data_IF_365813667515
#
_entry.id   IF_365813667515
#
_cell.length_a   1.000
_cell.length_b   1.000
_cell.length_c   1.000
_cell.angle_alpha   90.00
_cell.angle_beta   90.00
_cell.angle_gamma   90.00
#
_symmetry.space_group_name_H-M   'P 1'
#
loop_
_entity.id
_entity.type
_entity.pdbx_description
1 polymer ?
#
# COMPACT_ATOMS: atom_id res chain seq x y z
N UNK A 1 14.94 8.19 -22.74
CA UNK A 1 13.54 7.23 -22.22
C UNK A 1 12.97 8.18 -21.61
N UNK A 2 11.54 8.68 -22.20
CA UNK A 2 10.86 9.87 -22.02
C UNK A 2 9.92 8.81 -20.02
N UNK A 3 10.42 9.96 -19.09
CA UNK A 3 9.82 9.55 -17.43
C UNK A 3 8.48 8.59 -17.67
N UNK A 4 7.58 9.23 -18.59
CA UNK A 4 6.11 8.55 -18.60
C UNK A 4 6.29 7.08 -19.11
N UNK A 5 7.37 6.40 -19.79
CA UNK A 5 7.69 5.33 -20.26
C UNK A 5 8.01 4.31 -19.11
N UNK A 6 9.04 4.71 -18.38
CA UNK A 6 9.62 3.91 -17.22
C UNK A 6 8.54 3.90 -16.31
N UNK A 7 7.60 4.62 -16.52
CA UNK A 7 6.56 4.33 -14.71
C UNK A 7 5.58 3.44 -15.77
N UNK A 8 5.09 3.73 -16.82
CA UNK A 8 4.77 2.10 -17.59
C UNK A 8 5.28 1.17 -17.14
N UNK A 9 6.24 0.78 -17.62
CA UNK A 9 7.41 -0.49 -17.44
C UNK A 9 7.06 -0.78 -16.09
N UNK A 10 7.28 0.06 -14.84
CA UNK A 10 7.27 -0.13 -13.77
C UNK A 10 5.91 -1.03 -13.20
N UNK A 11 5.11 -0.02 -13.68
CA UNK A 11 3.13 -0.71 -13.42
C UNK A 11 3.37 -1.91 -14.07
N UNK A 12 3.75 -2.58 -14.87
CA UNK A 12 3.52 -3.38 -16.05
C UNK A 12 4.67 -4.78 -15.15
N UNK A 13 6.07 -4.71 -14.69
CA UNK A 13 6.53 -5.26 -13.58
C UNK A 13 6.20 -5.77 -12.38
N UNK A 14 5.63 -4.31 -11.56
CA UNK A 14 4.28 -5.09 -10.98
C UNK A 14 3.68 -6.03 -10.82
N UNK A 15 2.91 -5.96 -11.96
CA UNK A 15 1.56 -6.70 -12.67
C UNK A 15 2.23 -8.01 -12.88
N UNK A 16 3.50 -8.53 -13.46
CA UNK A 16 4.01 -9.84 -13.48
C UNK A 16 5.11 -10.00 -12.38
N UNK A 17 5.27 -9.46 -11.32
CA UNK A 17 5.95 -9.83 -10.03
C UNK A 17 7.79 -9.65 -10.82
N UNK A 18 7.86 -8.82 -11.64
CA UNK A 18 9.45 -9.08 -12.10
C UNK A 18 10.09 -8.02 -11.23
N UNK A 19 10.96 -8.47 -9.91
CA UNK A 19 11.38 -8.03 -8.97
C UNK A 19 12.99 -7.56 -9.91
N UNK A 20 13.35 -8.04 -10.96
CA UNK A 20 14.55 -7.59 -11.76
C UNK A 20 14.46 -6.21 -12.58
N UNK A 21 13.15 -6.61 -13.42
CA UNK A 21 12.59 -5.69 -13.84
C UNK A 21 12.55 -4.33 -12.94
N UNK A 22 12.08 -4.31 -12.32
CA UNK A 22 11.99 -2.89 -10.86
C UNK A 22 13.65 -2.87 -10.45
N UNK A 23 14.51 -3.23 -10.24
CA UNK A 23 15.72 -2.96 -9.54
C UNK A 23 16.51 -2.13 -11.19
N UNK A 24 16.65 -2.73 -12.13
CA UNK A 24 16.82 -2.41 -13.37
C UNK A 24 15.91 -0.80 -13.54
N UNK A 25 14.68 -0.60 -13.27
CA UNK A 25 14.53 0.48 -13.91
C UNK A 25 14.30 1.54 -12.75
N UNK A 26 14.50 1.21 -11.36
CA UNK A 26 15.33 1.91 -9.92
C UNK A 26 16.70 2.60 -9.91
N UNK A 27 17.18 1.51 -10.88
CA UNK A 27 18.72 2.34 -10.71
C UNK A 27 19.04 3.10 -11.97
N UNK A 28 17.96 3.27 -13.20
CA UNK A 28 18.09 4.18 -14.55
C UNK A 28 17.68 5.49 -13.67
N UNK A 29 16.29 5.20 -12.42
CA UNK A 29 16.21 6.88 -11.83
C UNK A 29 17.32 7.38 -10.71
N UNK A 30 17.47 6.23 -10.09
CA UNK A 30 18.75 7.02 -8.78
C UNK A 30 19.94 7.31 -9.56
N UNK A 31 20.01 6.83 -10.73
CA UNK A 31 21.02 7.63 -11.51
C UNK A 31 21.20 8.40 -12.19
N UNK A 32 19.55 9.03 -12.64
CA UNK A 32 19.57 9.94 -13.53
C UNK A 32 20.01 11.35 -12.82
N UNK A 33 20.17 12.61 -13.89
CA UNK A 33 20.58 13.65 -13.60
C UNK A 33 19.19 14.62 -12.83
N UNK A 34 18.11 14.06 -13.59
CA UNK A 34 17.07 14.21 -12.32
C UNK A 34 16.51 14.33 -10.84
N UNK A 35 17.14 14.78 -10.49
CA UNK A 35 17.00 14.83 -8.71
C UNK A 35 16.13 14.01 -8.08
N UNK A 36 14.69 15.05 -8.62
CA UNK A 36 13.13 14.54 -7.88
C UNK A 36 13.13 13.21 -8.68
N UNK A 37 13.76 12.42 -9.55
CA UNK A 37 13.08 11.18 -9.95
C UNK A 37 14.32 10.22 -9.07
N UNK A 38 15.13 10.41 -8.08
CA UNK A 38 15.46 9.81 -7.24
C UNK A 38 14.41 8.86 -6.29
N UNK A 39 13.96 10.09 -5.60
CA UNK A 39 13.01 9.48 -4.68
C UNK A 39 12.10 8.25 -5.50
N UNK A 40 11.98 8.71 -6.23
CA UNK A 40 10.70 7.21 -6.94
C UNK A 40 11.60 5.57 -7.51
N UNK A 41 12.87 6.41 -7.99
CA UNK A 41 13.92 5.18 -8.10
C UNK A 41 13.64 4.33 -6.55
N UNK A 42 14.14 5.11 -5.50
CA UNK A 42 14.31 4.47 -4.11
C UNK A 42 13.09 4.04 -4.16
N UNK A 43 11.72 4.00 -4.28
CA UNK A 43 10.69 3.49 -3.86
C UNK A 43 10.55 2.46 -4.62
N UNK A 44 10.64 2.35 -5.84
CA UNK A 44 10.87 1.37 -6.72
C UNK A 44 11.45 0.44 -6.26
N UNK A 45 12.54 0.63 -5.91
CA UNK A 45 13.86 -0.04 -5.38
C UNK A 45 13.30 -0.81 -4.31
N UNK A 46 12.63 -0.31 -3.48
CA UNK A 46 11.93 -0.45 -2.38
C UNK A 46 10.93 -1.59 -2.30
N UNK A 47 9.93 -1.19 -3.47
CA UNK A 47 8.77 -2.32 -3.39
C UNK A 47 9.37 -3.73 -4.44
N UNK A 48 10.68 -3.80 -4.90
CA UNK A 48 11.21 -4.85 -5.69
C UNK A 48 11.88 -5.71 -4.57
N UNK A 49 12.62 -5.29 -3.48
CA UNK A 49 13.01 -6.19 -2.79
C UNK A 49 11.92 -6.38 -1.44
N UNK A 50 10.60 -5.70 -1.52
CA UNK A 50 9.36 -6.10 -0.84
C UNK A 50 8.60 -7.25 -1.52
N UNK A 51 9.24 -7.62 -2.54
CA UNK A 51 7.87 -8.46 -3.58
C UNK A 51 8.95 -9.25 -3.59
N UNK A 52 10.45 -9.24 -3.86
CA UNK A 52 10.99 -10.33 -4.30
C UNK A 52 10.79 -10.58 -5.88
N UNK A 53 11.47 -12.26 -6.32
CA UNK A 53 10.66 -13.04 -7.26
C UNK A 53 12.08 -14.21 -7.91
N UNK A 54 11.19 -15.19 -8.50
CA UNK A 54 12.48 -16.03 -9.18
C UNK A 54 13.94 -15.62 -8.93
N UNK A 55 14.57 -14.62 -9.44
CA UNK A 55 15.87 -14.18 -9.12
C UNK A 55 16.18 -12.98 -8.31
N UNK A 56 15.08 -13.17 -7.10
CA UNK A 56 15.37 -11.68 -6.25
C UNK A 56 14.84 -12.20 -4.73
N UNK A 57 15.63 -12.16 -4.00
CA UNK A 57 15.08 -12.72 -2.91
C UNK A 57 14.18 -11.52 -2.24
N UNK A 58 12.81 -11.73 -1.47
CA UNK A 58 12.50 -11.05 -0.79
C UNK A 58 13.52 -10.31 0.44
N UNK A 59 13.35 -9.28 0.73
CA UNK A 59 14.15 -8.67 1.90
C UNK A 59 14.14 -7.36 2.37
N UNK A 60 13.07 -7.37 3.75
CA UNK A 60 12.11 -6.64 4.03
C UNK A 60 13.19 -5.41 4.39
N UNK A 61 13.83 -5.50 5.11
CA UNK A 61 15.06 -4.64 5.63
C UNK A 61 15.71 -3.97 4.55
N UNK A 62 15.76 -4.27 3.40
CA UNK A 62 16.39 -3.54 2.48
C UNK A 62 15.08 -2.83 1.59
N UNK A 63 14.14 -3.32 1.46
CA UNK A 63 12.71 -2.69 1.59
C UNK A 63 12.48 -1.36 2.32
N UNK A 64 12.49 -1.58 3.44
CA UNK A 64 12.76 -0.67 4.37
C UNK A 64 13.93 0.82 4.34
N UNK A 65 14.97 0.40 4.17
CA UNK A 65 15.71 1.07 3.95
C UNK A 65 15.52 2.03 3.14
N UNK A 66 15.11 1.88 1.85
CA UNK A 66 14.48 2.30 0.84
C UNK A 66 13.47 3.37 0.49
N UNK A 67 12.51 2.56 1.30
CA UNK A 67 11.27 3.50 1.42
C UNK A 67 11.83 4.55 2.68
N UNK A 68 12.42 4.40 3.46
CA UNK A 68 13.17 5.18 4.41
C UNK A 68 14.09 6.46 3.47
N UNK A 69 14.98 6.11 2.80
CA UNK A 69 15.31 6.56 2.05
C UNK A 69 14.90 7.84 0.66
N UNK A 70 13.90 7.19 0.16
CA UNK A 70 12.27 7.69 -0.40
C UNK A 70 11.68 8.88 0.43
N UNK A 71 11.22 8.68 1.29
CA UNK A 71 10.59 9.41 2.40
C UNK A 71 11.57 10.86 3.11
N UNK A 72 12.50 10.26 2.97
CA UNK A 72 13.82 11.39 3.47
C UNK A 72 13.93 12.72 2.07
N UNK A 73 13.30 12.50 0.77
CA UNK A 73 13.84 12.76 -0.25
C UNK A 73 12.57 13.48 -0.54
N UNK A 74 11.18 12.77 -0.55
CA UNK A 74 10.37 13.31 -0.43
C UNK A 74 8.96 13.08 0.72
N UNK A 75 9.35 13.87 1.54
CA UNK A 75 8.11 13.45 2.70
C UNK A 75 6.69 13.73 2.38
N UNK A 76 6.44 12.30 2.18
CA UNK A 76 4.69 12.45 1.27
C UNK A 76 3.96 11.49 2.36
N UNK A 77 2.56 11.33 2.44
CA UNK A 77 1.58 10.45 3.21
C UNK A 77 2.10 8.78 2.56
N UNK A 78 1.89 8.44 1.16
CA UNK A 78 2.60 7.16 0.44
C UNK A 78 3.88 6.87 0.63
N UNK A 79 4.86 7.48 0.90
CA UNK A 79 6.37 7.10 1.17
C UNK A 79 6.16 6.51 2.54
N UNK A 80 5.56 7.21 3.34
CA UNK A 80 5.64 6.72 4.83
C UNK A 80 4.99 5.50 5.19
N UNK A 81 3.47 5.54 4.51
CA UNK A 81 2.62 3.88 4.53
C UNK A 81 3.35 2.86 3.67
N UNK A 82 4.36 2.99 2.77
CA UNK A 82 5.37 2.37 2.07
C UNK A 82 6.37 1.40 3.49
N UNK A 83 7.00 2.45 4.11
CA UNK A 83 7.57 2.29 4.97
C UNK A 83 7.37 1.50 6.15
N UNK A 84 5.56 1.85 6.75
CA UNK A 84 4.72 1.24 7.54
C UNK A 84 4.52 0.00 7.35
N UNK A 85 4.26 -0.20 5.80
CA UNK A 85 3.90 -1.71 5.91
C UNK A 85 5.20 -2.23 5.67
N UNK A 86 6.19 -2.37 5.21
CA UNK A 86 7.63 -3.24 5.31
C UNK A 86 7.68 -3.90 6.71
N UNK A 87 7.78 -2.38 7.89
CA UNK A 87 7.86 -2.85 8.99
C UNK A 87 6.93 -3.23 9.55
N UNK A 88 6.08 -3.77 8.68
CA UNK A 88 4.57 -4.71 9.95
C UNK A 88 4.81 -6.18 9.55
N UNK A 89 5.05 -5.94 8.16
CA UNK A 89 5.68 -7.45 7.45
C UNK A 89 7.26 -8.19 8.30
N UNK A 90 7.85 -7.52 8.77
CA UNK A 90 8.74 -7.93 10.10
C UNK A 90 8.55 -8.07 11.22
N UNK A 91 7.54 -7.92 11.87
CA UNK A 91 6.84 -8.17 12.73
C UNK A 91 7.41 -7.63 14.03
N UNK A 92 7.02 -8.22 15.12
CA UNK A 92 7.66 -7.40 16.16
C UNK A 92 7.78 -5.95 16.95
N UNK A 93 9.10 -5.74 17.64
CA UNK A 93 9.31 -4.04 17.48
C UNK A 93 9.40 -3.62 15.82
N UNK A 94 9.20 -4.19 15.48
CA UNK A 94 9.31 -2.76 13.54
C UNK A 94 7.68 -3.18 13.83
N UNK A 95 7.17 -4.10 13.82
CA UNK A 95 5.57 -3.60 13.62
C UNK A 95 5.31 -2.81 14.54
N UNK A 96 5.85 -2.58 15.71
CA UNK A 96 5.17 -1.67 16.55
C UNK A 96 5.59 -0.11 16.24
N UNK A 97 7.13 -0.18 15.65
CA UNK A 97 7.59 0.88 15.08
C UNK A 97 6.87 2.07 13.73
N UNK A 98 5.78 0.98 12.99
CA UNK A 98 5.32 1.07 11.77
C UNK A 98 4.47 1.99 12.07
N UNK A 99 3.62 2.20 13.20
CA UNK A 99 2.26 3.22 13.94
C UNK A 99 2.97 4.53 13.90
N UNK A 100 4.59 4.68 14.66
CA UNK A 100 4.98 6.25 14.14
C UNK A 100 4.73 6.69 13.01
N UNK A 101 5.05 6.12 11.37
CA UNK A 101 5.22 6.30 10.21
C UNK A 101 3.62 6.35 10.35
N UNK A 102 3.03 5.69 10.11
CA UNK A 102 1.51 6.02 9.96
C UNK A 102 0.83 7.12 10.86
N UNK A 103 1.36 7.40 11.64
CA UNK A 103 0.80 8.62 12.37
C UNK A 103 1.97 9.97 11.59
N UNK A 104 2.56 9.84 11.15
CA UNK A 104 3.46 10.61 10.40
C UNK A 104 2.73 11.32 9.16
N UNK A 105 2.69 9.85 8.41
CA UNK A 105 1.49 9.66 6.85
C UNK A 105 0.35 10.45 7.17
N UNK A 106 -0.43 10.78 8.28
CA UNK A 106 -1.80 10.94 8.88
C UNK A 106 -1.49 12.61 8.86
N UNK A 107 -0.48 12.96 10.17
CA UNK A 107 -0.11 14.32 10.06
C UNK A 107 0.44 14.99 8.45
N UNK A 108 0.83 14.73 7.41
CA UNK A 108 1.26 15.09 6.40
C UNK A 108 -0.47 15.58 5.81
N UNK A 109 -0.66 14.41 5.80
CA UNK A 109 -2.17 14.63 4.73
C UNK A 109 -3.12 13.20 5.30
N UNK A 110 -4.64 13.53 5.69
CA UNK A 110 -5.45 12.07 5.77
C UNK A 110 -5.82 12.05 4.44
N UNK A 111 -5.20 10.52 4.15
CA UNK A 111 -5.56 10.32 3.31
C UNK A 111 -6.48 8.78 3.25
N UNK A 112 -6.91 8.05 2.42
CA UNK A 112 -7.91 6.71 2.75
C UNK A 112 -6.86 5.44 2.93
N UNK A 113 -5.72 5.90 2.07
CA UNK A 113 -4.67 5.15 2.63
C UNK A 113 -4.17 4.65 3.97
N UNK A 114 -4.20 6.01 4.96
CA UNK A 114 -4.06 6.43 6.02
C UNK A 114 -5.02 4.95 7.11
N UNK A 115 -6.17 5.28 6.67
CA UNK A 115 -7.15 4.23 7.36
C UNK A 115 -6.72 3.12 7.06
N UNK A 116 -6.30 2.47 6.12
CA UNK A 116 -5.93 1.39 5.29
C UNK A 116 -4.89 0.82 6.44
N UNK A 117 -3.91 1.75 6.70
CA UNK A 117 -2.73 1.54 7.01
C UNK A 117 -3.39 1.21 8.99
N UNK A 118 -3.36 1.78 9.33
CA UNK A 118 -3.63 1.71 11.01
C UNK A 118 -4.99 0.25 11.04
N UNK A 119 -5.85 0.50 9.94
CA UNK A 119 -6.63 -0.76 9.93
C UNK A 119 -5.88 -2.50 9.97
N UNK A 120 -4.92 -2.58 8.64
CA UNK A 120 -3.45 -3.65 8.77
C UNK A 120 -3.07 -3.57 9.78
N UNK A 121 -2.60 -2.57 10.80
CA UNK A 121 -1.51 -1.81 11.80
C UNK A 121 -2.49 -2.84 13.15
N UNK A 122 -3.42 -2.77 13.23
CA UNK A 122 -4.20 -3.02 14.32
C UNK A 122 -4.56 -4.62 14.02
N UNK A 123 -4.82 -5.26 12.52
CA UNK A 123 -5.37 -6.49 12.13
C UNK A 123 -4.33 -7.34 12.75
N UNK A 124 -2.66 -7.19 12.37
CA UNK A 124 -1.83 -7.72 11.66
C UNK A 124 -0.70 -7.25 13.33
N UNK A 125 -0.94 -6.77 14.52
CA UNK A 125 -0.17 -6.47 15.62
C UNK A 125 -0.09 -7.97 16.68
N UNK A 126 0.80 -8.01 17.37
CA UNK A 126 0.90 -9.37 17.96
C UNK A 126 -0.25 -9.73 19.17
N UNK A 127 -1.06 -8.63 19.49
CA UNK A 127 -2.32 -8.46 19.86
C UNK A 127 -3.36 -8.01 19.49
N UNK A 128 -4.22 -8.75 18.67
CA UNK A 128 -5.01 -7.66 17.15
C UNK A 128 -6.02 -7.20 17.85
N UNK A 129 -6.49 -5.92 17.43
CA UNK A 129 -8.03 -5.31 17.81
C UNK A 129 -8.41 -5.42 16.38
N UNK A 130 -8.83 -6.40 16.68
CA UNK A 130 -10.31 -6.28 15.43
C UNK A 130 -11.28 -5.12 15.22
N UNK A 131 -11.76 -4.78 16.73
CA UNK A 131 -12.83 -3.50 16.48
C UNK A 131 -12.05 -2.60 16.13
N UNK A 132 -10.74 -2.29 16.23
CA UNK A 132 -10.00 -0.54 16.02
C UNK A 132 -9.71 -1.28 14.40
N UNK A 133 -9.31 -1.85 14.00
CA UNK A 133 -9.58 -2.89 12.94
C UNK A 133 -10.11 -2.42 11.60
N UNK A 134 -11.54 -2.77 12.12
CA UNK A 134 -12.85 -2.70 11.47
C UNK A 134 -13.52 -1.44 10.92
N UNK A 135 -12.92 -0.82 12.59
CA UNK A 135 -13.43 0.65 12.39
C UNK A 135 -12.60 1.52 11.34
N UNK A 136 -11.55 1.40 11.31
CA UNK A 136 -10.02 2.36 10.06
C UNK A 136 -10.55 1.65 8.87
N UNK A 137 -10.91 -0.02 8.45
CA UNK A 137 -11.37 -0.62 7.38
C UNK A 137 -13.04 0.22 6.54
N UNK A 138 -14.06 0.39 7.87
CA UNK A 138 -14.93 1.11 7.81
C UNK A 138 -15.07 2.78 6.98
N UNK A 139 -14.03 3.42 7.27
CA UNK A 139 -13.40 4.70 7.48
C UNK A 139 -12.92 5.09 5.78
N UNK A 140 -11.82 3.87 5.34
CA UNK A 140 -11.54 3.65 4.31
C UNK A 140 -12.64 3.26 3.24
N UNK A 141 -13.39 2.55 3.54
CA UNK A 141 -14.59 1.93 2.48
C UNK A 141 -15.04 3.28 2.04
N UNK A 142 -16.07 4.26 3.39
CA UNK A 142 -16.65 5.35 3.05
C UNK A 142 -15.81 6.70 2.20
N UNK A 143 -14.42 6.75 2.51
CA UNK A 143 -13.86 7.56 1.60
C UNK A 143 -13.52 6.89 0.54
N UNK A 144 -14.30 5.75 -0.21
CA UNK A 144 -14.17 5.23 -1.81
C UNK A 144 -12.62 4.16 -1.78
N UNK A 145 -12.31 4.03 -0.68
CA UNK A 145 -11.67 2.30 -1.25
C UNK A 145 -12.07 1.20 -0.98
N UNK A 146 -12.37 0.69 -2.11
CA UNK A 146 -12.80 -0.55 -2.26
C UNK A 146 -12.32 -1.69 -1.05
N UNK A 147 -10.65 -1.84 -0.82
CA UNK A 147 -10.31 -2.71 -0.33
C UNK A 147 -10.89 -2.83 1.42
N UNK A 148 -11.23 -1.71 1.74
CA UNK A 148 -12.06 -0.88 3.27
C UNK A 148 -13.15 -2.08 3.35
N UNK A 149 -14.21 -2.44 2.13
CA UNK A 149 -15.49 -3.17 2.15
C UNK A 149 -14.80 -4.73 2.37
N UNK A 150 -13.55 -5.24 1.99
CA UNK A 150 -13.22 -6.49 2.15
C UNK A 150 -12.81 -6.42 3.84
N UNK A 151 -11.81 -5.72 3.76
CA UNK A 151 -11.11 -5.78 5.58
C UNK A 151 -12.31 -5.44 6.24
N UNK A 152 -13.12 -5.02 6.43
CA UNK A 152 -14.22 -4.78 7.38
C UNK A 152 -15.18 -6.44 7.69
N UNK A 153 -15.33 -6.70 6.15
CA UNK A 153 -16.20 -8.19 6.57
C UNK A 153 -15.13 -8.78 7.00
N UNK A 154 -14.27 -9.18 6.30
CA UNK A 154 -13.10 -9.69 7.84
C UNK A 154 -12.90 -10.14 8.99
N UNK A 155 -12.61 -8.79 9.12
CA UNK A 155 -12.71 -8.18 10.94
C UNK A 155 -13.89 -8.80 11.77
N UNK A 156 -15.29 -8.36 10.74
CA UNK A 156 -16.67 -8.68 11.48
C UNK A 156 -16.73 -10.67 11.40
N UNK A 157 -16.11 -10.83 10.32
CA UNK A 157 -16.20 -12.53 10.89
C UNK A 157 -14.89 -12.98 12.18
N UNK A 158 -13.84 -12.44 12.13
CA UNK A 158 -13.10 -12.70 12.94
C UNK A 158 -13.82 -12.24 14.53
N UNK A 159 -14.79 -11.33 14.25
CA UNK A 159 -15.35 -10.73 15.81
C UNK A 159 -16.48 -11.65 15.70
N UNK A 160 -17.34 -13.22 15.06
CA UNK A 160 -18.40 -13.62 14.91
C UNK A 160 -19.77 -12.94 14.61
N UNK A 161 -19.13 -11.75 14.11
CA UNK A 161 -20.78 -11.21 13.46
C UNK A 161 -21.04 -11.09 12.08
N UNK A 162 -21.15 -12.63 12.05
CA UNK A 162 -21.90 -13.16 10.42
C UNK A 162 -22.82 -12.29 9.75
N UNK A 163 -23.59 -11.70 10.51
CA UNK A 163 -25.23 -11.56 9.58
C UNK A 163 -24.46 -9.97 9.00
N UNK A 164 -23.41 -9.28 10.05
CA UNK A 164 -22.72 -8.29 9.33
C UNK A 164 -21.86 -8.25 8.12
N UNK A 165 -21.22 -9.72 8.24
CA UNK A 165 -20.27 -9.92 7.19
C UNK A 165 -21.11 -9.82 6.03
N UNK A 166 -22.34 -10.78 5.93
CA UNK A 166 -22.76 -11.60 5.08
C UNK A 166 -23.60 -10.18 4.02
N UNK A 167 -23.91 -9.30 5.07
CA UNK A 167 -24.85 -8.22 4.30
C UNK A 167 -23.55 -7.25 3.51
N UNK A 168 -22.57 -7.01 4.16
CA UNK A 168 -21.57 -5.97 3.43
C UNK A 168 -21.40 -7.41 2.20
N UNK A 169 -20.83 -8.39 2.43
CA UNK A 169 -20.24 -8.98 0.93
C UNK A 169 -21.58 -8.80 -0.33
N UNK A 170 -22.92 -8.89 0.36
CA UNK A 170 -24.16 -8.75 -0.47
C UNK A 170 -24.24 -7.60 -1.40
N UNK A 171 -24.02 -5.96 -0.27
CA UNK A 171 -23.95 -4.99 -0.80
C UNK A 171 -22.54 -4.95 -1.45
N UNK A 172 -21.79 -5.33 -1.73
CA UNK A 172 -20.38 -5.46 -2.44
C UNK A 172 -20.59 -6.07 -3.81
N UNK A 173 -21.54 -7.41 -3.60
CA UNK A 173 -21.62 -8.04 -4.69
C UNK A 173 -23.04 -7.07 -5.63
N UNK A 174 -24.08 -6.33 -5.03
CA UNK A 174 -24.51 -5.59 -6.14
C UNK A 174 -23.90 -4.11 -6.15
N UNK A 175 -23.05 -3.27 -5.49
CA UNK A 175 -22.45 -2.23 -6.06
C UNK A 175 -21.31 -2.54 -6.86
N UNK A 176 -20.86 -4.35 -6.93
CA UNK A 176 -19.62 -4.10 -7.34
C UNK A 176 -19.91 -4.12 -9.44
N UNK A 177 -20.39 -4.58 -9.75
CA UNK A 177 -20.29 -3.84 -11.41
C UNK A 177 -20.76 -2.58 -11.03
N UNK A 178 -21.61 -1.63 -10.68
CA UNK A 178 -21.86 -0.01 -10.78
C UNK A 178 -20.45 0.48 -10.47
N UNK A 179 -19.97 0.12 -9.15
CA UNK A 179 -18.64 0.96 -8.65
C UNK A 179 -17.40 0.48 -9.80
N UNK A 180 -17.15 -0.85 -10.34
CA UNK A 180 -16.58 -1.29 -11.19
C UNK A 180 -16.56 -0.41 -12.83
N UNK A 181 -17.93 0.01 -13.21
CA UNK A 181 -18.37 1.15 -14.32
C UNK A 181 -17.67 2.47 -13.86
N UNK A 182 -18.43 2.98 -13.07
CA UNK A 182 -17.60 4.12 -12.71
C UNK A 182 -15.81 4.54 -12.52
N UNK A 183 -15.33 3.21 -12.25
CA UNK A 183 -13.91 2.98 -11.98
C UNK A 183 -13.22 3.11 -13.18
N UNK A 184 -13.52 2.29 -14.18
CA UNK A 184 -13.51 2.28 -15.31
C UNK A 184 -13.34 3.49 -15.90
N UNK A 185 -14.95 3.91 -16.11
CA UNK A 185 -14.83 5.51 -16.85
C UNK A 185 -13.74 6.67 -16.01
N UNK A 186 -13.06 6.72 -14.72
CA UNK A 186 -11.90 7.36 -14.88
C UNK A 186 -11.22 7.07 -14.90
N UNK A 187 -10.62 5.81 -15.06
CA UNK A 187 -9.40 5.20 -15.94
C UNK A 187 -8.82 5.77 -16.99
N UNK A 188 -9.94 5.80 -17.90
CA UNK A 188 -10.29 6.02 -19.50
C UNK A 188 -9.90 8.14 -19.72
N UNK A 189 -10.56 8.76 -18.66
CA UNK A 189 -10.75 10.21 -18.43
C UNK A 189 -9.30 10.64 -18.20
N UNK A 190 -8.16 9.90 -17.89
CA UNK A 190 -6.81 10.20 -17.20
C UNK A 190 -5.62 9.91 -18.31
N UNK A 191 -6.26 8.93 -19.44
CA UNK A 191 -5.19 9.06 -20.34
C UNK A 191 -5.38 10.17 -21.43
#
# INVERSE_FOLDING_TARGET
>A
MKHSDTYNDARNAIRSNSAKELLALSETLINSDHTPSHASGYLMRGIAYELGGDDVESDLERAAANYRKAASMVPDAITFLYLARALMKQGGERHREALRYIDEAKSLRMVPEVNLAYAKYYESSDKPNYAKARHYYLHAALAGRFAGFFGYASMSRKMDQKARAILVDGLRLALGPFLFLLLGKQASKTL
#
